data_IF_763002884078
#
_entry.id   IF_763002884078
#
_cell.length_a   1.000
_cell.length_b   1.000
_cell.length_c   1.000
_cell.angle_alpha   90.00
_cell.angle_beta   90.00
_cell.angle_gamma   90.00
#
_symmetry.space_group_name_H-M   'P 1'
#
loop_
_entity.id
_entity.type
_entity.pdbx_description
1 polymer ?
#
# COMPACT_ATOMS: atom_id res chain seq x y z
N UNK A 1 -24.88 -8.06 3.39
CA UNK A 1 -24.97 -8.91 3.19
C UNK A 1 -23.86 -9.61 4.53
N UNK A 2 -24.71 -10.32 4.91
CA UNK A 2 -24.29 -11.29 6.28
C UNK A 2 -23.04 -12.31 6.34
N UNK A 3 -22.19 -12.04 6.47
CA UNK A 3 -21.28 -12.95 6.71
C UNK A 3 -21.69 -14.06 7.46
N UNK A 4 -22.12 -15.08 7.08
CA UNK A 4 -22.50 -16.20 7.65
C UNK A 4 -22.01 -16.75 9.15
N UNK A 5 -20.43 -16.98 8.39
CA UNK A 5 -19.44 -17.68 9.08
C UNK A 5 -18.90 -16.60 10.46
N UNK A 6 -19.42 -15.02 10.91
CA UNK A 6 -19.02 -14.09 11.73
C UNK A 6 -19.75 -13.68 12.20
N UNK A 7 -19.92 -13.95 13.91
CA UNK A 7 -20.50 -13.31 14.59
C UNK A 7 -20.55 -12.18 15.29
N UNK A 8 -20.85 -10.98 14.19
CA UNK A 8 -20.65 -9.48 14.45
C UNK A 8 -21.79 -9.00 15.21
N UNK A 9 -22.50 -9.34 15.97
CA UNK A 9 -23.69 -9.44 16.90
C UNK A 9 -22.98 -9.69 18.36
N UNK A 10 -22.34 -9.93 18.16
CA UNK A 10 -21.74 -10.12 19.72
C UNK A 10 -22.76 -10.51 21.09
N UNK A 11 -23.60 -11.42 20.76
CA UNK A 11 -25.24 -11.62 21.14
C UNK A 11 -25.27 -12.30 22.66
N UNK A 12 -23.80 -12.96 22.97
CA UNK A 12 -23.54 -13.89 23.80
C UNK A 12 -22.82 -13.54 24.81
N UNK A 13 -22.95 -13.66 26.17
CA UNK A 13 -22.03 -13.55 27.17
C UNK A 13 -20.53 -13.85 26.90
N UNK A 14 -20.59 -15.04 26.49
CA UNK A 14 -19.47 -16.27 25.46
C UNK A 14 -18.50 -15.60 24.46
N UNK A 15 -19.35 -14.77 23.50
CA UNK A 15 -18.71 -13.99 22.26
C UNK A 15 -18.50 -12.60 23.18
N UNK A 16 -18.77 -11.99 23.96
CA UNK A 16 -18.20 -10.43 24.32
C UNK A 16 -17.24 -10.66 25.39
N UNK A 17 -17.01 -12.20 26.04
CA UNK A 17 -15.72 -12.63 26.59
C UNK A 17 -14.75 -12.86 25.98
N UNK A 18 -15.18 -13.50 24.78
CA UNK A 18 -13.57 -13.96 23.95
C UNK A 18 -13.35 -12.84 23.15
N UNK A 19 -14.01 -11.53 22.81
CA UNK A 19 -13.67 -10.39 22.20
C UNK A 19 -12.69 -9.70 23.24
N UNK A 20 -13.69 -9.46 24.55
CA UNK A 20 -12.58 -8.93 25.54
C UNK A 20 -11.21 -9.54 26.02
N UNK A 21 -11.05 -10.90 26.24
CA UNK A 21 -10.01 -11.40 26.13
C UNK A 21 -8.96 -11.54 24.89
N UNK A 22 -9.41 -11.49 23.73
CA UNK A 22 -8.56 -11.23 22.57
C UNK A 22 -8.26 -9.83 22.42
N UNK A 23 -8.68 -8.88 23.43
CA UNK A 23 -7.94 -7.46 23.18
C UNK A 23 -7.54 -7.16 24.45
N UNK A 24 -7.90 -7.47 25.25
CA UNK A 24 -7.04 -7.65 26.94
C UNK A 24 -7.01 -8.38 27.87
N UNK A 25 -7.37 -9.51 27.86
CA UNK A 25 -6.36 -10.64 27.78
C UNK A 25 -4.98 -10.73 28.48
N UNK A 26 -4.49 -11.38 28.94
CA UNK A 26 -2.64 -11.80 29.26
C UNK A 26 -1.97 -11.66 28.40
N UNK A 27 -2.34 -12.36 27.34
CA UNK A 27 -1.36 -12.16 26.06
C UNK A 27 -2.90 -11.59 24.59
N UNK A 28 -2.96 -10.58 24.42
CA UNK A 28 -4.15 -10.14 23.85
C UNK A 28 -3.16 -10.21 22.10
N UNK A 29 -4.38 -10.92 20.90
CA UNK A 29 -3.69 -11.12 19.84
C UNK A 29 -4.75 -10.09 18.87
N UNK A 30 -5.53 -9.06 19.64
CA UNK A 30 -6.00 -7.92 18.75
C UNK A 30 -5.86 -6.67 19.23
N UNK A 31 -5.80 -5.71 18.60
CA UNK A 31 -5.47 -4.10 18.88
C UNK A 31 -6.62 -3.66 18.73
N UNK A 32 -6.93 -2.63 19.19
CA UNK A 32 -7.49 -1.09 18.57
C UNK A 32 -6.81 -0.78 17.78
N UNK A 33 -7.26 -0.50 16.05
CA UNK A 33 -6.81 0.03 15.07
C UNK A 33 -7.49 1.97 15.52
N UNK A 34 -5.73 2.84 15.45
CA UNK A 34 -5.93 3.86 15.59
C UNK A 34 -6.21 5.00 14.50
N UNK A 35 -5.78 4.25 13.28
CA UNK A 35 -5.80 5.09 12.11
C UNK A 35 -6.31 4.19 11.07
N UNK A 36 -6.34 4.15 9.96
CA UNK A 36 -6.68 3.88 9.02
C UNK A 36 -6.09 3.35 7.73
N UNK A 37 -5.42 2.29 6.73
CA UNK A 37 -4.68 2.41 6.02
C UNK A 37 -6.05 2.88 4.71
N UNK A 38 -6.17 3.24 3.90
CA UNK A 38 -7.10 3.34 2.80
C UNK A 38 -6.10 3.13 1.24
N UNK A 39 -5.94 1.84 0.28
CA UNK A 39 -5.49 2.27 -0.32
C UNK A 39 -6.63 2.23 -1.81
N UNK A 40 -5.88 3.46 -2.70
CA UNK A 40 -6.90 3.75 -4.11
C UNK A 40 -5.94 3.36 -5.39
N UNK A 41 -7.54 2.49 -6.21
CA UNK A 41 -6.58 2.79 -7.38
C UNK A 41 -6.92 3.52 -8.55
N UNK A 42 -6.20 4.42 -9.32
CA UNK A 42 -6.41 5.51 -10.13
C UNK A 42 -5.41 5.36 -11.75
N UNK A 43 -6.35 5.16 -12.40
CA UNK A 43 -5.45 5.88 -14.13
C UNK A 43 -4.88 6.92 -14.03
N UNK A 44 -4.14 6.70 -15.08
CA UNK A 44 -2.93 8.17 -15.18
C UNK A 44 -3.90 8.43 -16.55
N UNK A 45 -5.20 9.21 -16.63
CA UNK A 45 -5.72 9.67 -17.72
C UNK A 45 -6.32 10.57 -17.76
N UNK A 46 -7.26 11.15 -18.57
CA UNK A 46 -7.80 12.81 -18.77
C UNK A 46 -9.20 11.91 -18.16
N UNK A 47 -9.83 11.10 -18.67
CA UNK A 47 -10.74 10.47 -18.17
C UNK A 47 -10.93 8.99 -17.57
N UNK A 48 -12.21 9.16 -16.40
CA UNK A 48 -11.99 7.77 -15.48
C UNK A 48 -11.37 8.56 -14.49
N UNK A 49 -11.09 9.35 -14.16
CA UNK A 49 -10.03 10.61 -13.16
C UNK A 49 -10.09 10.52 -11.70
N UNK A 50 -11.89 9.41 -11.24
CA UNK A 50 -12.27 9.19 -10.00
C UNK A 50 -11.51 8.29 -9.07
N UNK A 51 -10.98 8.17 -7.47
CA UNK A 51 -10.56 7.72 -6.70
C UNK A 51 -10.99 6.53 -6.74
N UNK A 52 -10.45 4.92 -6.85
CA UNK A 52 -11.01 3.55 -6.90
C UNK A 52 -10.76 3.04 -4.92
N UNK A 53 -11.43 3.52 -4.33
CA UNK A 53 -10.59 2.71 -2.64
C UNK A 53 -11.03 1.10 -3.17
N UNK A 54 -9.84 0.62 -3.09
CA UNK A 54 -9.74 -1.08 -3.13
C UNK A 54 -9.60 -1.79 -1.58
N UNK A 55 -9.13 -1.08 -0.77
CA UNK A 55 -8.91 -1.28 0.48
C UNK A 55 -8.93 -0.13 1.43
N UNK A 56 -9.41 -0.81 2.82
CA UNK A 56 -9.90 -0.53 3.59
C UNK A 56 -9.72 -1.10 4.98
N UNK A 57 -8.19 -1.18 5.67
CA UNK A 57 -7.67 -1.56 6.81
C UNK A 57 -7.67 -0.80 7.94
N UNK A 58 -8.05 -1.29 9.03
CA UNK A 58 -7.43 -0.24 10.41
C UNK A 58 -5.91 -0.98 11.30
N UNK A 59 -5.57 0.16 11.20
CA UNK A 59 -3.93 -0.45 11.90
C UNK A 59 -3.84 0.29 13.09
N UNK A 60 -3.04 -0.30 13.87
CA UNK A 60 -2.52 0.58 14.90
C UNK A 60 -1.20 0.67 15.19
N UNK A 61 -0.70 0.55 14.27
CA UNK A 61 1.02 1.00 13.75
C UNK A 61 2.04 0.37 14.02
N UNK A 62 1.27 -0.79 14.06
CA UNK A 62 2.53 -2.10 15.06
C UNK A 62 2.94 -2.42 14.08
N UNK A 63 2.37 -2.68 12.71
CA UNK A 63 3.10 -2.83 11.28
C UNK A 63 4.24 -2.84 11.17
N UNK A 64 5.02 -3.59 10.77
CA UNK A 64 6.51 -3.09 10.52
C UNK A 64 6.58 -3.16 8.90
N UNK A 65 7.46 -2.69 8.41
CA UNK A 65 8.03 -2.49 6.83
C UNK A 65 8.01 -4.06 5.90
N UNK A 66 8.19 -4.96 6.33
CA UNK A 66 7.77 -6.32 5.34
C UNK A 66 6.49 -6.51 5.65
N UNK A 67 5.92 -6.79 6.74
CA UNK A 67 3.83 -6.60 6.60
C UNK A 67 3.54 -5.92 5.56
N UNK A 68 3.44 -4.57 5.61
CA UNK A 68 3.39 -3.10 4.58
C UNK A 68 3.32 -3.97 3.56
N UNK A 69 5.06 -4.09 3.13
CA UNK A 69 5.50 -4.56 1.48
C UNK A 69 4.88 -5.97 1.01
N UNK A 70 3.90 -6.63 2.13
CA UNK A 70 3.30 -7.83 1.52
C UNK A 70 2.17 -7.26 1.13
N UNK A 71 1.09 -6.10 1.75
CA UNK A 71 -0.03 -5.15 1.32
C UNK A 71 0.51 -4.53 0.13
N UNK A 72 1.67 -4.21 -0.31
CA UNK A 72 1.59 -3.50 -1.33
C UNK A 72 1.92 -4.08 -2.06
N UNK A 73 2.63 -5.85 -2.41
CA UNK A 73 2.78 -6.64 -3.30
C UNK A 73 1.65 -7.11 -3.75
N UNK A 74 0.47 -7.53 -2.57
CA UNK A 74 -0.67 -7.93 -3.11
C UNK A 74 -1.91 -6.81 -3.96
N UNK A 75 -1.34 -5.74 -3.86
CA UNK A 75 -1.97 -4.72 -4.49
C UNK A 75 -1.63 -4.51 -6.39
N UNK A 76 -0.53 -4.71 -5.85
CA UNK A 76 0.29 -4.95 -7.56
C UNK A 76 0.21 -5.77 -8.27
N UNK A 77 -0.06 -7.07 -7.32
CA UNK A 77 -0.88 -8.57 -8.04
C UNK A 77 -2.05 -7.67 -8.65
N UNK A 78 -3.02 -7.75 -7.50
CA UNK A 78 -4.02 -7.86 -8.09
C UNK A 78 -4.76 -6.34 -9.06
N UNK A 79 -4.23 -5.02 -9.23
CA UNK A 79 -4.02 -4.55 -10.70
C UNK A 79 -3.57 -5.51 -11.48
N UNK A 80 -2.68 -6.09 -11.53
CA UNK A 80 -1.93 -6.76 -12.74
C UNK A 80 -2.92 -8.03 -13.11
N UNK A 81 -3.66 -8.48 -12.28
CA UNK A 81 -4.78 -9.43 -12.66
C UNK A 81 -6.29 -8.63 -12.92
N UNK A 82 -6.49 -7.48 -12.56
CA UNK A 82 -8.00 -7.23 -12.66
C UNK A 82 -7.92 -5.95 -13.24
N UNK A 83 -7.21 -4.77 -13.45
CA UNK A 83 -6.87 -3.65 -14.10
C UNK A 83 -5.94 -3.24 -15.44
N UNK A 84 -4.95 -3.77 -14.84
CA UNK A 84 -3.85 -3.67 -16.40
C UNK A 84 -4.69 -3.88 -17.56
N UNK A 85 -5.35 -4.76 -17.90
CA UNK A 85 -5.91 -5.10 -19.36
C UNK A 85 -6.77 -3.94 -19.91
N UNK A 86 -7.08 -3.15 -19.14
CA UNK A 86 -8.06 -1.91 -19.39
C UNK A 86 -7.04 -0.83 -19.19
N UNK A 87 -6.68 -0.41 -17.95
CA UNK A 87 -6.09 0.97 -17.59
C UNK A 87 -4.22 0.82 -18.38
N UNK A 88 -3.71 -0.25 -18.25
CA UNK A 88 -2.71 -0.31 -18.26
C UNK A 88 -1.42 -1.33 -17.55
N UNK A 89 -0.41 -0.90 -17.53
CA UNK A 89 0.87 -1.31 -16.45
C UNK A 89 0.70 -0.13 -15.27
N UNK A 90 0.68 -0.73 -13.82
CA UNK A 90 1.08 0.22 -13.08
C UNK A 90 2.25 0.99 -13.40
N UNK A 91 1.94 1.54 -12.82
CA UNK A 91 3.37 3.00 -12.99
C UNK A 91 4.17 3.56 -11.71
N UNK A 92 3.37 4.11 -10.53
CA UNK A 92 3.75 4.38 -9.19
C UNK A 92 2.91 3.71 -8.48
N UNK A 93 3.29 3.47 -7.25
CA UNK A 93 3.21 3.45 -5.68
C UNK A 93 2.93 4.78 -4.94
N UNK A 94 1.82 5.21 -4.46
CA UNK A 94 2.55 6.85 -3.80
C UNK A 94 1.70 6.53 -2.54
N UNK A 95 2.61 7.16 -1.62
CA UNK A 95 1.93 7.54 0.07
C UNK A 95 2.36 8.53 1.03
N UNK A 96 1.36 9.16 1.49
CA UNK A 96 1.48 10.12 2.79
C UNK A 96 2.63 9.97 3.34
N UNK A 97 3.71 8.92 3.71
CA UNK A 97 5.16 8.93 4.03
C UNK A 97 5.03 8.86 5.40
N UNK A 98 4.24 8.07 6.07
CA UNK A 98 4.82 7.15 7.37
C UNK A 98 5.88 6.65 7.38
N UNK A 99 7.05 6.49 8.16
CA UNK A 99 8.59 6.04 7.87
C UNK A 99 8.27 4.25 7.52
N UNK A 100 7.90 3.50 8.49
CA UNK A 100 7.85 2.26 8.44
C UNK A 100 6.92 2.09 6.85
N UNK A 101 5.92 2.12 5.93
CA UNK A 101 5.43 2.28 4.90
C UNK A 101 6.04 2.96 3.90
N UNK A 102 6.74 3.58 3.90
CA UNK A 102 7.96 4.15 3.20
C UNK A 102 8.99 2.94 2.79
N UNK A 103 9.51 2.52 3.95
CA UNK A 103 10.71 1.32 4.23
C UNK A 103 10.15 0.21 3.39
N UNK A 104 8.54 -0.02 3.24
CA UNK A 104 8.24 -1.55 3.18
C UNK A 104 8.03 -1.02 1.98
N UNK A 105 7.18 0.14 0.77
CA UNK A 105 7.76 0.54 -0.28
C UNK A 105 8.84 0.87 -1.31
N UNK A 106 9.89 1.18 -0.26
CA UNK A 106 10.94 0.76 -1.24
C UNK A 106 11.62 -0.42 -1.14
N UNK A 107 11.06 -1.96 -0.28
CA UNK A 107 11.52 -2.89 -0.98
C UNK A 107 11.25 -3.56 -1.56
N UNK A 108 9.50 -2.86 -2.10
CA UNK A 108 8.85 -3.42 -3.38
C UNK A 108 9.43 -2.91 -4.51
N UNK A 109 9.56 -1.33 -4.26
CA UNK A 109 9.50 -0.65 -5.77
C UNK A 109 10.83 -0.16 -5.94
N UNK A 110 11.57 -0.87 -5.34
CA UNK A 110 13.53 -0.15 -5.77
C UNK A 110 14.76 -1.86 -5.74
N UNK A 111 14.05 -3.04 -5.24
CA UNK A 111 14.82 -4.03 -5.16
C UNK A 111 15.68 -4.55 -6.71
N UNK A 112 15.37 -4.09 -8.25
CA UNK A 112 16.12 -3.75 -9.23
C UNK A 112 16.52 -2.93 -10.09
N UNK A 113 17.41 -3.01 -10.75
CA UNK A 113 17.82 -1.95 -11.66
C UNK A 113 16.96 -2.31 -12.81
N UNK A 114 16.49 -0.86 -13.73
CA UNK A 114 15.98 -1.13 -14.31
C UNK A 114 16.61 -1.80 -15.87
N UNK A 115 15.79 -2.53 -16.21
CA UNK A 115 16.61 -3.76 -17.76
C UNK A 115 17.19 -2.33 -18.60
N UNK A 116 18.82 -2.51 -19.36
CA UNK A 116 19.11 -2.24 -20.21
C UNK A 116 18.52 -2.15 -21.65
N UNK A 117 17.84 -3.18 -21.90
CA UNK A 117 16.75 -3.58 -22.66
C UNK A 117 15.18 -3.02 -22.88
N UNK A 118 14.92 -2.45 -21.88
CA UNK A 118 13.74 -1.53 -21.88
C UNK A 118 14.05 -0.15 -22.54
N UNK A 119 13.03 0.11 -23.42
CA UNK A 119 13.04 1.69 -23.76
C UNK A 119 13.21 2.75 -23.13
N UNK A 120 12.97 2.35 -22.17
CA UNK A 120 12.93 3.48 -20.87
C UNK A 120 14.54 4.02 -20.31
N UNK A 121 14.86 2.66 -20.58
CA UNK A 121 16.70 2.61 -19.75
C UNK A 121 17.19 4.13 -21.30
N UNK A 122 17.34 4.03 -21.94
CA UNK A 122 17.97 4.65 -22.67
C UNK A 122 17.78 6.33 -22.98
N UNK A 123 16.68 6.72 -22.27
CA UNK A 123 15.81 8.05 -21.94
C UNK A 123 16.95 8.89 -20.62
N UNK A 124 16.53 7.06 -19.49
CA UNK A 124 16.91 7.45 -18.05
C UNK A 124 18.09 7.45 -17.70
N UNK A 125 18.80 6.51 -18.23
CA UNK A 125 20.06 6.40 -17.77
C UNK A 125 21.33 7.62 -18.22
N UNK A 126 20.84 8.42 -18.79
CA UNK A 126 21.40 9.70 -19.48
C UNK A 126 21.13 10.74 -18.25
N UNK A 127 20.02 10.08 -17.72
CA UNK A 127 20.24 11.60 -16.50
C UNK A 127 20.49 11.74 -14.90
N UNK A 128 21.95 12.42 -14.55
CA UNK A 128 22.91 12.02 -13.99
C UNK A 128 21.87 12.52 -12.59
N UNK A 129 22.21 11.28 -11.68
CA UNK A 129 21.48 11.71 -10.17
C UNK A 129 20.22 10.74 -10.32
N UNK A 130 19.52 10.65 -11.21
CA UNK A 130 18.42 10.18 -11.48
C UNK A 130 18.31 8.04 -10.97
N UNK A 131 17.73 8.31 -9.90
CA UNK A 131 17.52 6.91 -9.31
C UNK A 131 16.95 5.85 -10.97
N UNK A 132 17.80 5.05 -10.97
CA UNK A 132 17.04 3.91 -11.81
C UNK A 132 16.64 2.38 -11.41
N UNK A 133 16.42 2.51 -10.27
CA UNK A 133 15.75 1.30 -9.91
C UNK A 133 14.17 1.38 -9.59
N UNK A 134 14.05 0.49 -9.84
CA UNK A 134 13.04 -0.34 -9.64
C UNK A 134 11.87 -1.46 -9.32
N UNK A 135 10.91 -1.52 -9.14
CA UNK A 135 10.24 -2.57 -8.63
C UNK A 135 9.81 -3.52 -10.06
N UNK A 136 9.11 -4.94 -9.90
CA UNK A 136 8.49 -5.72 -10.52
C UNK A 136 7.91 -4.71 -11.80
N UNK A 137 8.12 -5.32 -13.25
CA UNK A 137 7.76 -4.27 -14.22
C UNK A 137 7.46 -2.76 -14.07
N UNK A 138 8.39 -2.57 -13.78
CA UNK A 138 8.83 -1.34 -13.38
C UNK A 138 8.34 0.11 -12.77
N UNK A 139 7.45 -0.72 -11.39
CA UNK A 139 6.73 -0.23 -10.71
C UNK A 139 7.59 1.24 -9.82
N UNK A 140 6.94 1.88 -9.58
CA UNK A 140 7.98 3.53 -8.76
C UNK A 140 7.00 3.68 -7.34
N UNK A 141 7.87 4.20 -6.77
CA UNK A 141 7.49 4.55 -5.63
C UNK A 141 7.94 6.27 -5.37
N UNK A 142 6.85 7.06 -5.28
CA UNK A 142 6.60 8.25 -4.88
C UNK A 142 6.07 8.77 -3.64
N UNK A 143 6.99 9.45 -2.92
CA UNK A 143 6.28 10.38 -1.83
C UNK A 143 5.44 11.79 -1.99
N UNK A 144 4.55 11.68 -1.70
CA UNK A 144 3.64 12.93 -1.73
C UNK A 144 4.06 14.14 -1.53
N UNK A 145 4.02 15.00 -2.69
CA UNK A 145 5.25 15.87 -2.81
C UNK A 145 5.12 17.01 -2.01
N UNK A 146 3.74 17.05 -1.44
CA UNK A 146 3.31 17.92 -0.57
C UNK A 146 4.04 18.17 0.86
N UNK A 147 4.66 17.15 1.06
CA UNK A 147 5.16 16.97 2.60
C UNK A 147 6.63 17.28 2.04
N UNK A 148 7.06 17.16 1.26
CA UNK A 148 8.52 17.59 1.09
C UNK A 148 8.23 19.13 1.13
N UNK A 149 7.51 19.44 0.02
CA UNK A 149 7.32 20.98 0.54
C UNK A 149 6.48 21.69 1.60
N UNK A 150 6.36 21.20 2.42
CA UNK A 150 6.04 21.42 4.07
C UNK A 150 7.19 21.88 4.74
N UNK A 151 8.17 20.44 4.45
CA UNK A 151 9.24 20.91 5.23
C UNK A 151 10.53 21.67 5.45
N UNK A 152 10.11 21.61 3.59
CA UNK A 152 11.38 22.64 3.26
C UNK A 152 10.76 24.67 3.54
N UNK A 153 9.38 24.63 3.62
CA UNK A 153 9.01 25.73 4.01
C UNK A 153 8.31 26.21 5.16
N UNK A 154 8.54 25.14 5.99
CA UNK A 154 8.14 25.32 7.36
C UNK A 154 8.86 24.65 8.67
#
# INVERSE_FOLDING_TARGET
EHVEDLDISMQTHDSTMWAWDAVHGEAPSFHYGSEVTVAIFRAFNGTDYEPWPVLILATCKAEKAPEFANLVQLLDQAWNQSVSRVYGALWCISMDGASTMRLGCHQICMPNELDPTDPLFDYLSKLPGLNITCGTNNVTYSSDPKHCIKRELY
#
